data_IF_669374658126
#
_entry.id   IF_669374658126
#
_cell.length_a   1.000
_cell.length_b   1.000
_cell.length_c   1.000
_cell.angle_alpha   90.00
_cell.angle_beta   90.00
_cell.angle_gamma   90.00
#
_symmetry.space_group_name_H-M   'P 1'
#
loop_
_entity.id
_entity.type
_entity.pdbx_description
1 polymer ?
#
# COMPACT_ATOMS: atom_id res chain seq x y z
N UNK A 1 31.78 12.28 -4.13
CA UNK A 1 31.77 10.91 -3.89
C UNK A 1 31.59 9.81 -2.74
N UNK A 2 33.04 9.50 -3.20
CA UNK A 2 33.30 8.91 -1.86
C UNK A 2 33.13 9.18 0.22
N UNK A 3 33.32 10.52 0.02
CA UNK A 3 33.51 11.20 1.44
C UNK A 3 32.04 11.58 1.79
N UNK A 4 31.35 12.17 0.92
CA UNK A 4 29.88 12.06 0.94
C UNK A 4 29.08 10.77 1.27
N UNK A 5 29.10 9.41 0.77
CA UNK A 5 28.54 8.32 0.85
C UNK A 5 29.07 8.03 2.97
N UNK A 6 30.61 8.23 3.09
CA UNK A 6 31.06 7.82 4.38
C UNK A 6 30.09 9.09 5.45
N UNK A 7 30.17 10.50 5.26
CA UNK A 7 29.49 10.81 6.34
C UNK A 7 27.54 10.68 5.72
N UNK A 8 26.70 10.53 5.03
CA UNK A 8 26.19 9.38 4.89
C UNK A 8 25.96 8.28 5.84
N UNK A 9 26.65 7.35 5.23
CA UNK A 9 26.78 6.71 6.56
C UNK A 9 27.08 6.27 7.86
N UNK A 10 27.73 7.54 8.41
CA UNK A 10 28.01 7.92 10.24
C UNK A 10 27.26 8.51 10.32
N UNK A 11 26.11 9.40 9.20
CA UNK A 11 24.30 9.83 9.80
C UNK A 11 23.59 8.83 10.15
N UNK A 12 23.33 8.24 9.31
CA UNK A 12 22.80 6.68 9.51
C UNK A 12 23.29 5.93 10.80
N UNK A 13 24.02 5.54 11.06
CA UNK A 13 24.62 4.94 12.11
C UNK A 13 24.47 5.72 12.99
N UNK A 14 24.21 7.20 13.42
CA UNK A 14 24.25 7.58 14.44
C UNK A 14 22.52 7.63 14.65
N UNK A 15 22.01 7.93 13.85
CA UNK A 15 20.06 8.02 13.77
C UNK A 15 20.20 6.38 14.44
N UNK A 16 20.66 5.04 14.02
CA UNK A 16 20.29 3.96 14.48
C UNK A 16 20.58 3.77 15.77
N UNK A 17 22.02 4.30 16.40
CA UNK A 17 22.29 4.22 17.88
C UNK A 17 21.31 4.36 18.81
N UNK A 18 20.78 6.07 18.22
CA UNK A 18 19.93 6.93 18.76
C UNK A 18 18.49 5.97 18.79
N UNK A 19 18.12 5.30 18.12
CA UNK A 19 16.45 4.61 17.61
C UNK A 19 17.10 3.64 18.62
N UNK A 20 18.10 2.69 18.47
CA UNK A 20 18.35 1.55 19.55
C UNK A 20 18.53 1.53 21.08
N UNK A 21 18.75 2.71 21.01
CA UNK A 21 18.74 3.29 22.55
C UNK A 21 17.06 3.56 23.05
N UNK A 22 16.18 4.14 22.38
CA UNK A 22 14.99 4.76 22.69
C UNK A 22 14.64 3.33 22.87
N UNK A 23 14.76 2.35 22.17
CA UNK A 23 13.92 1.35 22.02
C UNK A 23 14.43 0.42 23.42
N UNK A 24 15.67 0.05 23.96
CA UNK A 24 16.21 -0.42 24.66
C UNK A 24 15.85 -0.20 26.45
N UNK A 25 15.06 1.70 26.36
CA UNK A 25 14.30 2.07 27.29
C UNK A 25 13.33 1.85 26.86
N UNK A 26 12.41 1.93 26.11
CA UNK A 26 11.14 1.32 25.75
C UNK A 26 10.38 0.40 26.05
N UNK A 27 11.47 -0.99 26.00
CA UNK A 27 11.79 -3.01 25.83
C UNK A 27 10.82 -3.12 27.05
N UNK A 28 11.23 -2.50 28.20
CA UNK A 28 10.04 -2.84 29.40
C UNK A 28 9.42 -2.02 30.03
N UNK A 29 8.46 -1.15 28.76
CA UNK A 29 7.63 -0.57 28.99
C UNK A 29 6.02 -1.16 27.68
N UNK A 30 6.69 -2.19 27.21
CA UNK A 30 6.03 -2.31 25.95
C UNK A 30 4.70 -2.86 26.70
N UNK A 31 4.38 -3.38 27.67
CA UNK A 31 2.80 -3.73 27.74
C UNK A 31 2.33 -2.76 28.08
N UNK A 32 3.20 -1.89 29.10
CA UNK A 32 1.99 -0.01 29.27
C UNK A 32 1.50 0.36 28.00
N UNK A 33 2.27 0.70 27.56
CA UNK A 33 2.16 1.02 26.25
C UNK A 33 0.74 -0.05 25.45
N UNK A 34 1.20 -0.90 25.04
CA UNK A 34 -0.16 -1.73 24.69
C UNK A 34 -1.59 -1.92 25.39
N UNK A 35 -1.64 -1.60 26.49
CA UNK A 35 -2.86 -1.48 27.67
C UNK A 35 -3.25 -0.06 26.87
N UNK A 36 -2.74 0.63 27.52
CA UNK A 36 -2.93 2.56 26.86
C UNK A 36 -3.57 2.53 25.70
N UNK A 37 -3.01 1.85 24.95
CA UNK A 37 -3.26 1.62 23.09
C UNK A 37 -4.39 1.14 22.46
N UNK A 38 -5.02 -0.01 23.74
CA UNK A 38 -6.25 -0.50 23.41
C UNK A 38 -7.24 0.01 23.10
N UNK A 39 -6.85 1.45 23.44
CA UNK A 39 -8.80 2.26 22.79
C UNK A 39 -8.28 2.97 21.68
N UNK A 40 -7.63 3.04 21.26
CA UNK A 40 -7.34 3.83 19.82
C UNK A 40 -8.14 2.99 18.75
N UNK A 41 -9.15 3.67 18.06
CA UNK A 41 -10.28 2.68 16.98
C UNK A 41 -9.18 2.41 15.62
N UNK A 42 -7.84 2.13 15.05
CA UNK A 42 -6.84 2.08 14.07
C UNK A 42 -6.05 0.69 14.55
N UNK A 43 -5.51 0.06 13.93
CA UNK A 43 -4.73 -1.24 14.29
C UNK A 43 -2.99 -0.54 14.62
N UNK A 44 -2.40 -0.42 15.53
CA UNK A 44 -1.22 -0.61 15.71
C UNK A 44 -0.33 -1.68 15.93
N UNK A 45 0.61 -1.11 14.92
CA UNK A 45 1.43 -2.36 14.98
C UNK A 45 2.28 -2.61 16.89
N UNK A 46 1.92 -3.86 17.07
CA UNK A 46 3.14 -4.47 18.03
C UNK A 46 4.65 -4.94 17.92
N UNK A 47 5.68 -4.89 18.12
CA UNK A 47 6.57 -5.34 17.78
C UNK A 47 6.73 -7.19 18.11
N UNK A 48 6.83 -8.13 16.99
CA UNK A 48 6.89 -9.10 17.59
C UNK A 48 8.06 -9.99 18.05
N UNK A 49 8.95 -9.19 17.60
CA UNK A 49 10.56 -9.84 18.03
C UNK A 49 11.43 -8.25 18.53
N UNK A 50 12.28 -9.11 19.27
CA UNK A 50 13.08 -7.74 19.50
C UNK A 50 14.27 -7.00 18.51
N UNK A 51 14.24 -5.80 18.81
CA UNK A 51 15.13 -4.88 17.76
C UNK A 51 16.28 -4.99 17.70
N UNK A 52 17.21 -6.24 17.56
CA UNK A 52 18.57 -6.07 17.37
C UNK A 52 19.44 -5.95 16.23
N UNK A 53 20.18 -5.77 15.91
CA UNK A 53 20.94 -5.35 14.47
C UNK A 53 21.35 -6.40 13.96
N UNK A 54 20.70 -6.85 12.80
CA UNK A 54 20.93 -8.42 11.71
C UNK A 54 21.56 -7.89 10.93
N UNK A 55 22.69 -9.03 9.98
CA UNK A 55 23.10 -8.71 9.00
C UNK A 55 22.52 -9.05 8.11
N UNK A 56 22.49 -7.87 6.94
CA UNK A 56 21.54 -7.66 5.83
C UNK A 56 21.90 -9.04 4.73
N UNK A 57 21.04 -10.21 4.61
CA UNK A 57 21.15 -11.04 3.48
C UNK A 57 21.75 -10.57 2.00
N UNK A 58 22.49 -10.80 1.50
CA UNK A 58 22.65 -10.78 -0.11
C UNK A 58 21.36 -10.24 -0.91
N UNK A 59 20.98 -9.25 -1.55
CA UNK A 59 19.73 -9.15 -2.26
C UNK A 59 19.59 -10.21 -3.62
N UNK A 60 18.70 -9.94 -4.13
CA UNK A 60 18.07 -10.72 -5.41
C UNK A 60 19.02 -10.01 -6.40
N UNK A 61 19.70 -10.90 -7.33
CA UNK A 61 20.07 -10.12 -8.68
C UNK A 61 19.13 -9.93 -9.38
N UNK A 62 18.18 -10.48 -9.34
CA UNK A 62 17.25 -9.88 -10.36
C UNK A 62 15.65 -9.59 -9.29
N UNK A 63 15.28 -8.28 -10.28
CA UNK A 63 13.95 -7.93 -8.57
C UNK A 63 13.52 -7.31 -9.59
N UNK A 64 12.04 -7.59 -9.59
CA UNK A 64 11.09 -6.14 -9.68
C UNK A 64 10.30 -5.84 -9.08
N UNK A 65 10.04 -4.98 -8.94
CA UNK A 65 9.57 -3.63 -7.60
C UNK A 65 8.01 -3.23 -9.14
N UNK A 66 7.15 -3.49 -8.48
CA UNK A 66 5.86 -3.31 -8.98
C UNK A 66 4.81 -2.57 -7.72
N UNK A 67 4.38 -1.12 -8.43
CA UNK A 67 3.27 -0.41 -7.57
C UNK A 67 2.17 0.10 -8.57
N UNK A 68 1.02 -0.02 -7.58
CA UNK A 68 -0.19 0.82 -8.40
C UNK A 68 -0.56 1.53 -7.00
N UNK A 69 -1.20 2.32 -7.75
CA UNK A 69 -1.90 3.95 -7.11
C UNK A 69 -2.66 4.54 -7.58
N UNK A 70 -4.15 4.66 -7.43
CA UNK A 70 -5.40 5.21 -7.72
C UNK A 70 -5.74 6.13 -7.56
N UNK A 71 -6.60 7.32 -8.74
CA UNK A 71 -7.22 8.52 -8.46
C UNK A 71 -8.60 8.24 -8.81
N UNK A 72 -9.58 9.07 -8.49
CA UNK A 72 -11.00 9.15 -8.36
C UNK A 72 -11.81 10.53 -8.70
N UNK A 73 -12.88 10.98 -9.45
CA UNK A 73 -13.70 11.69 -9.58
C UNK A 73 -14.78 11.09 -9.21
N UNK A 74 -15.53 11.24 -7.96
CA UNK A 74 -16.47 11.15 -7.46
C UNK A 74 -18.06 11.39 -8.17
N UNK A 75 -19.11 10.71 -8.22
CA UNK A 75 -20.63 11.14 -8.53
C UNK A 75 -20.99 12.45 -7.80
N UNK A 76 -21.36 13.30 -8.81
CA UNK A 76 -22.26 14.94 -8.28
C UNK A 76 -23.75 14.13 -8.87
N UNK A 77 -24.54 14.40 -7.07
CA UNK A 77 -25.71 14.53 -7.29
C UNK A 77 -26.64 15.99 -8.22
N UNK A 78 -26.42 17.03 -7.93
CA UNK A 78 -26.45 17.76 -8.85
C UNK A 78 -26.10 17.86 -10.44
N UNK A 79 -25.48 17.30 -10.69
CA UNK A 79 -25.34 16.77 -12.19
C UNK A 79 -26.18 16.34 -13.15
N UNK A 80 -26.40 16.23 -14.35
CA UNK A 80 -27.63 15.74 -15.15
C UNK A 80 -27.28 14.01 -15.58
N UNK A 81 -26.09 13.68 -15.29
CA UNK A 81 -25.84 12.16 -15.62
C UNK A 81 -24.80 11.27 -14.38
N UNK A 82 -25.47 10.87 -13.08
CA UNK A 82 -24.69 10.29 -12.07
C UNK A 82 -23.42 9.40 -13.09
N UNK A 83 -22.83 9.50 -12.94
CA UNK A 83 -21.42 9.36 -13.46
C UNK A 83 -20.26 8.54 -12.77
N UNK A 84 -18.99 7.97 -12.36
CA UNK A 84 -17.79 8.19 -11.73
C UNK A 84 -16.92 7.95 -12.78
N UNK A 85 -15.39 8.11 -12.35
CA UNK A 85 -14.34 7.73 -13.25
C UNK A 85 -12.89 7.19 -11.80
N UNK A 86 -12.60 6.24 -11.83
CA UNK A 86 -11.74 5.42 -11.12
C UNK A 86 -10.20 5.64 -12.46
N UNK A 87 -9.08 5.94 -11.90
CA UNK A 87 -8.14 5.77 -12.83
C UNK A 87 -7.23 4.88 -11.89
N UNK A 88 -6.53 3.96 -12.35
CA UNK A 88 -5.33 2.93 -11.78
C UNK A 88 -3.89 3.37 -12.53
N UNK A 89 -2.99 3.73 -12.11
CA UNK A 89 -2.05 4.40 -12.25
C UNK A 89 -1.09 2.95 -11.57
N UNK A 90 -0.10 2.66 -12.74
CA UNK A 90 0.87 0.89 -12.58
C UNK A 90 1.83 1.36 -13.31
N UNK A 91 2.82 0.69 -12.31
CA UNK A 91 4.57 0.79 -12.25
C UNK A 91 4.82 -0.20 -11.79
N UNK A 92 5.87 -1.06 -13.36
CA UNK A 92 6.86 -2.02 -13.03
C UNK A 92 8.06 -1.43 -12.97
N UNK A 93 9.34 -1.62 -12.91
CA UNK A 93 10.54 -1.69 -12.51
C UNK A 93 11.16 -2.50 -12.41
N UNK A 94 12.22 -3.13 -13.65
CA UNK A 94 12.97 -4.41 -13.28
C UNK A 94 14.36 -4.52 -12.99
N UNK A 95 15.11 -4.26 -11.87
CA UNK A 95 16.62 -4.72 -11.69
C UNK A 95 17.19 -5.65 -12.34
N UNK A 96 17.93 -5.52 -12.65
CA UNK A 96 19.05 -6.71 -12.85
C UNK A 96 18.62 -7.63 -14.41
N UNK A 97 16.71 -7.27 -14.71
CA UNK A 97 16.72 -8.31 -15.60
C UNK A 97 17.09 -7.78 -16.92
N UNK A 98 17.75 -6.67 -17.60
CA UNK A 98 17.21 -6.20 -18.89
C UNK A 98 16.55 -5.75 -19.45
N UNK A 99 15.01 -5.84 -18.79
CA UNK A 99 13.51 -5.79 -19.59
C UNK A 99 13.16 -4.00 -19.27
N UNK A 100 12.29 -3.30 -19.97
CA UNK A 100 12.12 -1.98 -19.63
C UNK A 100 10.89 -1.83 -18.71
N UNK A 101 11.08 -0.96 -17.93
CA UNK A 101 10.35 -0.57 -17.65
C UNK A 101 8.76 0.03 -17.82
N UNK A 102 7.87 -0.46 -17.39
CA UNK A 102 6.35 -0.22 -17.34
C UNK A 102 5.95 1.07 -16.73
N UNK A 103 4.85 2.12 -17.44
CA UNK A 103 4.30 3.20 -16.81
C UNK A 103 2.82 3.33 -17.67
N UNK A 104 2.02 2.71 -17.21
CA UNK A 104 0.65 2.71 -17.49
C UNK A 104 -0.24 3.62 -16.49
N UNK A 105 -1.07 4.19 -16.74
CA UNK A 105 -2.56 4.84 -16.57
C UNK A 105 -4.07 3.88 -17.02
N UNK A 106 -4.72 3.55 -16.87
CA UNK A 106 -6.01 3.33 -17.15
C UNK A 106 -7.28 3.63 -16.33
N UNK A 107 -7.77 4.47 -17.20
CA UNK A 107 -9.04 4.83 -16.54
C UNK A 107 -10.28 4.35 -16.99
N UNK A 108 -11.13 3.88 -15.93
CA UNK A 108 -12.60 3.20 -16.11
C UNK A 108 -13.59 4.46 -15.86
N UNK A 109 -13.98 4.53 -16.41
CA UNK A 109 -15.65 5.34 -16.49
C UNK A 109 -16.88 4.27 -16.29
N UNK A 110 -17.92 4.94 -14.95
CA UNK A 110 -18.82 3.93 -14.74
C UNK A 110 -19.97 4.74 -14.82
N UNK A 111 -21.05 4.54 -15.67
CA UNK A 111 -22.10 5.38 -16.10
C UNK A 111 -23.12 4.31 -16.32
N UNK A 112 -22.90 3.11 -16.62
CA UNK A 112 -24.49 2.31 -16.76
C UNK A 112 -25.45 2.21 -15.15
N UNK A 113 -26.26 2.20 -15.40
CA UNK A 113 -27.65 1.84 -14.31
C UNK A 113 -26.88 0.94 -12.99
N UNK A 114 -26.06 -0.24 -13.71
CA UNK A 114 -25.46 -1.09 -12.75
C UNK A 114 -24.47 -0.85 -11.81
N UNK A 115 -23.84 0.19 -12.51
CA UNK A 115 -22.37 0.57 -11.90
C UNK A 115 -22.87 2.24 -11.01
N UNK A 116 -24.18 2.66 -11.30
CA UNK A 116 -24.44 3.28 -10.84
C UNK A 116 -24.89 3.28 -9.45
N UNK A 117 -25.85 2.34 -9.24
CA UNK A 117 -26.73 1.50 -8.58
C UNK A 117 -26.41 0.16 -7.79
N UNK A 118 -25.42 -0.02 -7.19
CA UNK A 118 -24.32 -1.20 -6.82
C UNK A 118 -25.35 -1.47 -5.49
N UNK A 119 -26.48 -2.39 -5.48
CA UNK A 119 -27.63 -2.70 -5.02
C UNK A 119 -28.94 -2.17 -4.97
N UNK A 120 -29.13 -1.46 -5.81
CA UNK A 120 -30.41 -0.88 -5.68
C UNK A 120 -30.04 0.60 -5.35
N UNK A 121 -28.70 1.26 -4.55
CA UNK A 121 -28.76 2.79 -4.36
C UNK A 121 -27.44 3.44 -4.98
N UNK A 122 -27.77 4.48 -5.11
CA UNK A 122 -26.69 5.24 -5.56
C UNK A 122 -25.35 5.07 -5.30
N UNK A 123 -24.38 5.15 -5.70
CA UNK A 123 -22.89 4.55 -5.66
C UNK A 123 -22.31 5.89 -4.69
N UNK A 124 -22.14 5.59 -3.32
CA UNK A 124 -21.27 6.41 -2.57
C UNK A 124 -20.06 6.93 -2.87
N UNK A 125 -19.75 8.17 -2.13
CA UNK A 125 -18.03 7.97 -2.02
C UNK A 125 -17.04 7.26 -1.58
N UNK A 126 -17.47 6.55 -0.34
CA UNK A 126 -17.25 5.43 0.05
C UNK A 126 -17.35 3.96 -0.61
N UNK A 127 -18.37 4.17 -1.63
CA UNK A 127 -18.51 3.01 -2.31
C UNK A 127 -17.55 2.87 -3.59
N UNK A 128 -17.32 4.14 -4.08
CA UNK A 128 -15.89 4.13 -4.86
C UNK A 128 -15.00 4.01 -4.63
N UNK A 129 -14.86 4.76 -3.26
CA UNK A 129 -12.91 4.37 -3.03
C UNK A 129 -12.88 3.10 -2.39
N UNK A 130 -14.01 2.26 -2.59
CA UNK A 130 -13.61 0.62 -1.77
C UNK A 130 -13.38 -0.11 -3.40
N UNK A 131 -14.36 0.36 -4.40
CA UNK A 131 -14.04 -0.19 -5.32
C UNK A 131 -12.86 0.24 -6.23
N UNK A 132 -12.05 1.35 -6.18
CA UNK A 132 -10.49 1.77 -6.77
C UNK A 132 -9.96 0.59 -6.00
N UNK A 133 -9.62 0.86 -4.22
CA UNK A 133 -9.28 -0.17 -3.73
C UNK A 133 -8.95 -1.50 -3.74
N UNK A 134 -9.92 -1.98 -4.28
CA UNK A 134 -10.15 -3.48 -4.81
C UNK A 134 -9.08 -3.21 -6.19
N UNK A 135 -9.89 -2.55 -7.37
CA UNK A 135 -9.14 -2.37 -8.42
C UNK A 135 -7.84 -2.26 -8.54
N UNK A 136 -6.83 -1.47 -7.48
CA UNK A 136 -5.82 -1.34 -7.40
C UNK A 136 -5.10 -2.45 -6.98
N UNK A 137 -5.47 -3.42 -6.44
CA UNK A 137 -4.85 -5.09 -5.47
C UNK A 137 -5.13 -5.53 -6.68
N UNK A 138 -6.21 -6.09 -7.57
CA UNK A 138 -6.28 -6.75 -8.54
C UNK A 138 -5.34 -6.56 -9.70
N UNK A 139 -5.22 -5.12 -10.02
CA UNK A 139 -4.17 -4.60 -10.75
C UNK A 139 -2.46 -4.94 -10.30
N UNK A 140 -2.36 -4.82 -9.03
CA UNK A 140 -1.03 -5.24 -8.79
C UNK A 140 -0.99 -6.56 -8.56
N UNK A 141 -2.36 -7.38 -8.44
CA UNK A 141 -2.38 -9.35 -8.40
C UNK A 141 -1.47 -9.59 -9.89
N UNK A 142 -2.28 -8.98 -10.51
CA UNK A 142 -2.05 -9.67 -12.36
C UNK A 142 -0.59 -9.16 -12.54
N UNK A 143 0.00 -7.91 -12.35
CA UNK A 143 1.40 -7.59 -12.67
C UNK A 143 2.01 -8.60 -12.07
N UNK A 144 2.35 -9.25 -11.23
CA UNK A 144 3.03 -10.05 -10.04
C UNK A 144 2.52 -11.82 -10.91
N UNK A 145 1.36 -11.49 -11.09
CA UNK A 145 0.77 -12.94 -11.79
C UNK A 145 1.58 -13.23 -13.52
N UNK A 146 1.67 -11.89 -14.12
CA UNK A 146 2.49 -11.59 -15.09
C UNK A 146 3.99 -12.10 -15.60
N UNK A 147 4.95 -12.02 -14.23
CA UNK A 147 5.94 -11.98 -13.80
C UNK A 147 6.62 -13.51 -14.14
N UNK A 148 7.53 -13.74 -14.58
CA UNK A 148 8.06 -15.42 -14.61
C UNK A 148 8.07 -15.55 -13.60
N UNK A 149 7.90 -17.41 -13.03
CA UNK A 149 7.55 -17.48 -11.73
C UNK A 149 8.60 -18.02 -11.00
N UNK A 150 9.97 -17.82 -11.25
CA UNK A 150 11.29 -17.65 -10.34
C UNK A 150 11.58 -16.17 -10.19
N UNK A 151 10.63 -15.26 -10.80
CA UNK A 151 11.30 -13.86 -10.65
C UNK A 151 10.73 -13.45 -9.06
N UNK A 152 12.03 -12.82 -8.44
CA UNK A 152 11.62 -12.35 -7.13
C UNK A 152 11.02 -10.74 -7.23
N UNK A 153 9.80 -10.61 -6.81
CA UNK A 153 8.93 -9.32 -7.05
C UNK A 153 9.01 -8.43 -5.07
N UNK A 154 9.17 -7.55 -5.75
CA UNK A 154 8.05 -6.79 -4.44
C UNK A 154 7.21 -6.16 -4.95
N UNK A 155 5.86 -5.98 -4.29
CA UNK A 155 5.01 -5.51 -4.39
C UNK A 155 4.15 -4.52 -3.69
N UNK A 156 4.19 -3.24 -4.06
CA UNK A 156 3.91 -2.05 -3.33
C UNK A 156 2.42 -1.50 -3.41
N UNK A 157 1.82 -1.19 -2.22
CA UNK A 157 0.38 -0.94 -2.52
C UNK A 157 0.58 0.71 -1.53
N UNK A 158 -0.32 1.20 -1.58
CA UNK A 158 -0.32 2.75 -1.32
C UNK A 158 -1.39 2.36 0.17
N UNK A 159 -1.29 2.59 1.41
CA UNK A 159 -2.17 2.32 2.55
C UNK A 159 -2.12 0.63 3.19
N UNK A 160 -2.85 1.13 4.09
CA UNK A 160 -2.83 -0.34 4.81
C UNK A 160 -2.84 -1.96 3.88
N UNK A 161 -2.19 -2.68 4.21
CA UNK A 161 -2.83 -4.19 3.35
C UNK A 161 -4.52 -4.23 3.33
N UNK A 162 -5.05 -4.38 5.05
CA UNK A 162 -6.46 -4.38 5.24
C UNK A 162 -7.08 -3.59 3.73
N UNK A 163 -8.08 -3.64 3.27
CA UNK A 163 -9.49 -3.23 2.80
C UNK A 163 -10.10 -2.30 3.96
N UNK A 164 -10.15 -0.90 3.89
CA UNK A 164 -10.86 -0.21 4.82
C UNK A 164 -12.27 -0.37 4.07
N UNK A 165 -13.15 -0.24 5.27
CA UNK A 165 -14.45 0.05 4.90
C UNK A 165 -15.47 -1.60 4.16
N UNK A 166 -14.68 -2.60 4.08
CA UNK A 166 -15.83 -3.84 3.83
C UNK A 166 -16.17 -4.29 5.24
N UNK A 167 -16.24 -3.95 6.09
CA UNK A 167 -16.96 -4.23 7.60
C UNK A 167 -18.27 -3.59 7.27
N UNK A 168 -18.83 -2.20 6.56
CA UNK A 168 -20.13 -1.98 6.58
C UNK A 168 -21.04 -2.61 5.44
N UNK A 169 -20.29 -3.61 4.92
CA UNK A 169 -21.13 -4.24 3.63
C UNK A 169 -21.67 -5.68 4.31
N UNK A 170 -21.40 -6.22 5.51
CA UNK A 170 -22.11 -7.41 5.83
C UNK A 170 -23.62 -6.92 6.65
N UNK A 171 -24.12 -5.89 6.60
CA UNK A 171 -25.43 -5.96 7.07
C UNK A 171 -26.53 -5.37 6.05
N UNK A 172 -26.37 -5.89 4.50
CA UNK A 172 -26.81 -5.70 3.90
C UNK A 172 -27.67 -7.83 3.13
N UNK A 173 -28.28 -7.77 4.09
CA UNK A 173 -29.30 -9.47 3.69
C UNK A 173 -30.38 -9.25 3.06
#
# INVERSE_FOLDING_TARGET
MLREREEGRRKVLGRMSRALGIWRNLKGRLGTLAEEVSYVPWPVAFPSEDLEPREVPEGPKKLSVLAVDGSQIYPDRHEVSFCYLINIGRVALHYGTGERPTLEGRPYLFFRDEDIHPGGSPASQETVSLLRSVMEREALADMAGSLPPERTALALVDGPLRILGVEEFNYIE
#
